data_IF_502259009820
#
_entry.id   IF_502259009820
#
_cell.length_a   1.000
_cell.length_b   1.000
_cell.length_c   1.000
_cell.angle_alpha   90.00
_cell.angle_beta   90.00
_cell.angle_gamma   90.00
#
_symmetry.space_group_name_H-M   'P 1'
#
loop_
_entity.id
_entity.type
_entity.pdbx_description
1 polymer ?
#
# COMPACT_ATOMS: atom_id res chain seq x y z
N UNK A 1 -8.57 -6.31 6.07
CA UNK A 1 -8.09 -5.86 4.64
C UNK A 1 -8.12 -4.60 4.79
N UNK A 2 -7.27 -3.52 4.25
CA UNK A 2 -7.34 -2.28 3.69
C UNK A 2 -6.50 -2.17 2.89
N UNK A 3 -6.59 -1.33 1.47
CA UNK A 3 -6.13 -0.31 0.49
C UNK A 3 -6.30 0.49 0.23
N UNK A 4 -5.36 1.05 -0.05
CA UNK A 4 -4.83 2.77 -0.38
C UNK A 4 -4.94 2.33 -2.45
N UNK A 5 -5.64 2.89 -3.09
CA UNK A 5 -5.85 3.06 -4.50
C UNK A 5 -6.15 4.62 -5.05
N UNK A 6 -5.29 4.55 -6.05
CA UNK A 6 -5.62 6.01 -6.92
C UNK A 6 -5.79 5.80 -8.35
N UNK A 7 -6.74 6.99 -8.64
CA UNK A 7 -6.59 7.33 -9.61
C UNK A 7 -5.42 7.96 -10.37
N UNK A 8 -5.45 7.62 -11.62
CA UNK A 8 -3.64 8.12 -12.20
C UNK A 8 -4.50 7.65 -13.47
N UNK A 9 -4.64 8.85 -14.79
CA UNK A 9 -4.73 8.81 -16.40
C UNK A 9 -5.59 8.35 -16.44
N UNK A 10 -6.79 8.65 -15.83
CA UNK A 10 -8.14 7.73 -15.81
C UNK A 10 -8.60 6.12 -15.43
N UNK A 11 -7.45 5.96 -15.05
CA UNK A 11 -7.41 4.10 -14.07
C UNK A 11 -7.26 4.41 -12.75
N UNK A 12 -7.67 2.87 -12.54
CA UNK A 12 -8.14 3.09 -10.99
C UNK A 12 -6.42 1.83 -11.11
N UNK A 13 -5.73 2.22 -9.68
CA UNK A 13 -4.41 1.61 -9.28
C UNK A 13 -4.16 1.55 -8.00
N UNK A 14 -4.09 -0.03 -7.60
CA UNK A 14 -4.02 -0.69 -6.37
C UNK A 14 -2.59 0.02 -6.15
N UNK A 15 -1.89 0.61 -5.01
CA UNK A 15 -0.43 1.32 -4.68
C UNK A 15 -0.15 0.71 -3.56
N UNK A 16 -0.94 0.48 -2.12
CA UNK A 16 -0.40 -0.28 -1.40
C UNK A 16 -1.54 -1.43 -0.41
N UNK A 17 -1.75 -2.26 0.08
CA UNK A 17 -2.26 -3.44 0.55
C UNK A 17 -2.16 -3.43 1.46
N UNK A 18 -2.74 -3.80 2.99
CA UNK A 18 -2.74 -3.97 4.32
C UNK A 18 -3.47 -5.30 4.02
N UNK A 19 -2.76 -6.54 4.87
CA UNK A 19 -4.00 -8.18 4.72
C UNK A 19 -2.81 -8.76 5.93
N UNK A 20 -3.72 -10.01 6.77
CA UNK A 20 -3.76 -10.60 7.42
C UNK A 20 -4.13 -12.47 7.01
N UNK A 21 -4.71 -12.58 6.03
CA UNK A 21 -4.64 -13.84 5.05
C UNK A 21 -3.20 -13.98 5.25
N UNK A 22 -2.84 -15.43 5.32
CA UNK A 22 -1.04 -16.03 5.68
C UNK A 22 -0.67 -16.32 7.25
N UNK A 23 -1.48 -15.65 8.00
CA UNK A 23 -1.28 -16.27 9.52
C UNK A 23 -0.44 -14.96 9.86
N UNK A 24 -0.27 -13.92 9.49
CA UNK A 24 0.38 -12.67 9.83
C UNK A 24 0.26 -11.85 9.00
N UNK A 25 0.12 -10.10 10.04
CA UNK A 25 -0.02 -9.15 9.36
C UNK A 25 1.17 -8.81 8.47
N UNK A 26 0.68 -8.11 7.07
CA UNK A 26 2.03 -7.50 6.07
C UNK A 26 1.09 -6.59 5.37
N UNK A 27 1.98 -5.87 5.03
CA UNK A 27 2.29 -4.40 3.43
C UNK A 27 2.25 -4.66 2.46
N UNK A 28 1.75 -5.17 1.38
CA UNK A 28 2.29 -5.47 -0.20
C UNK A 28 2.82 -3.88 -0.63
N UNK A 29 3.52 -3.40 -1.16
CA UNK A 29 3.86 -2.41 -2.25
C UNK A 29 3.82 -2.62 -3.31
N UNK A 30 2.71 -2.31 -4.09
CA UNK A 30 2.26 -2.44 -5.50
C UNK A 30 3.06 -1.51 -6.47
N UNK A 31 3.95 -2.06 -7.37
CA UNK A 31 5.02 -1.56 -8.18
C UNK A 31 3.81 -1.14 -9.79
N UNK A 32 4.10 -0.20 -10.35
CA UNK A 32 3.83 0.66 -11.87
C UNK A 32 3.44 -1.13 -12.60
N UNK A 33 5.09 -1.58 -12.26
CA UNK A 33 5.01 -2.91 -13.34
C UNK A 33 3.92 -3.47 -13.18
N UNK A 34 3.84 -3.73 -12.03
CA UNK A 34 2.59 -5.16 -11.31
C UNK A 34 3.65 -5.74 -9.90
N UNK A 35 4.93 -5.71 -9.75
CA UNK A 35 5.39 -6.44 -8.78
C UNK A 35 4.70 -6.06 -7.69
N UNK A 36 5.11 -7.14 -6.56
CA UNK A 36 4.44 -6.71 -5.37
C UNK A 36 5.75 -6.81 -4.55
N UNK A 37 6.26 -6.33 -3.22
CA UNK A 37 7.05 -6.21 -2.26
C UNK A 37 6.44 -6.36 -0.92
N UNK A 38 6.37 -7.85 -0.51
CA UNK A 38 5.77 -7.75 0.75
C UNK A 38 6.66 -7.73 1.92
N UNK A 39 5.92 -6.96 2.90
CA UNK A 39 7.03 -6.41 4.09
C UNK A 39 6.00 -7.20 5.30
N UNK A 40 6.53 -8.16 6.35
CA UNK A 40 6.02 -8.43 7.41
C UNK A 40 5.80 -7.25 8.24
N UNK A 41 4.58 -7.48 9.17
CA UNK A 41 4.70 -6.68 9.97
C UNK A 41 4.09 -7.29 11.18
N UNK A 42 4.89 -7.49 12.72
CA UNK A 42 5.48 -7.59 13.30
C UNK A 42 4.20 -7.02 13.99
N UNK A 43 3.24 -7.36 14.98
CA UNK A 43 2.37 -6.59 15.73
C UNK A 43 2.04 -7.81 16.62
N UNK A 44 1.85 -7.29 18.32
CA UNK A 44 1.26 -8.40 19.23
C UNK A 44 -0.27 -9.13 18.90
N UNK A 45 -0.93 -8.19 17.74
CA UNK A 45 -2.19 -9.00 17.70
C UNK A 45 -2.44 -7.92 16.39
N UNK A 46 -3.86 -8.69 15.80
CA UNK A 46 -4.16 -7.62 14.76
C UNK A 46 -4.71 -6.68 14.76
N UNK A 47 -5.39 -6.36 15.84
CA UNK A 47 -6.15 -5.39 16.08
C UNK A 47 -5.17 -4.18 15.55
N UNK A 48 -4.04 -3.98 16.72
CA UNK A 48 -3.04 -3.23 16.28
C UNK A 48 -2.38 -2.91 14.96
N UNK A 49 -2.28 -3.79 14.22
CA UNK A 49 -1.69 -4.00 12.94
C UNK A 49 -2.56 -3.08 12.19
N UNK A 50 -4.22 -3.19 12.57
CA UNK A 50 -5.33 -2.59 11.37
C UNK A 50 -5.33 -1.02 11.80
N UNK A 51 -5.12 -0.80 12.93
CA UNK A 51 -4.97 0.44 13.55
C UNK A 51 -3.69 0.88 12.89
N UNK A 52 -2.37 0.42 13.09
CA UNK A 52 -1.08 0.69 12.47
C UNK A 52 -1.33 1.11 10.54
N UNK A 53 -2.20 -0.35 9.73
CA UNK A 53 -2.50 -0.21 8.56
C UNK A 53 -3.37 1.77 8.17
N UNK A 54 -4.68 1.41 9.34
CA UNK A 54 -5.36 2.78 8.68
C UNK A 54 -4.39 3.94 8.95
N UNK A 55 -3.33 3.99 9.98
CA UNK A 55 -2.87 5.38 10.27
C UNK A 55 -1.55 5.97 8.69
N UNK A 56 -0.93 4.88 9.00
CA UNK A 56 0.29 4.74 7.52
C UNK A 56 -0.48 5.01 6.46
N UNK A 57 -1.80 4.97 5.98
CA UNK A 57 -2.55 4.86 4.58
C UNK A 57 -2.42 6.47 4.63
N UNK A 58 -3.31 6.81 5.94
CA UNK A 58 -3.72 8.82 6.06
C UNK A 58 -2.54 9.26 6.40
N UNK A 59 -1.70 8.77 6.66
CA UNK A 59 -0.44 10.07 6.86
C UNK A 59 0.73 9.71 5.65
N UNK A 60 0.66 8.60 5.20
CA UNK A 60 1.69 8.61 4.07
C UNK A 60 0.87 8.80 2.23
N UNK A 61 -0.03 8.39 2.49
CA UNK A 61 -0.91 8.03 0.35
C UNK A 61 -0.26 9.14 -0.24
N UNK A 62 -0.12 10.25 -0.22
CA UNK A 62 0.70 10.72 -0.53
C UNK A 62 1.65 11.00 -1.72
N UNK A 63 3.06 9.87 -0.48
CA UNK A 63 4.19 9.96 -0.99
C UNK A 63 3.62 8.51 -1.35
N UNK A 64 3.37 7.23 -1.25
CA UNK A 64 3.00 6.05 -2.24
C UNK A 64 2.49 6.70 -3.60
N UNK A 65 1.49 7.76 -3.52
CA UNK A 65 0.89 7.83 -5.03
C UNK A 65 2.20 8.69 -5.56
N UNK A 66 2.66 9.56 -4.94
CA UNK A 66 4.04 10.29 -5.62
C UNK A 66 5.01 8.98 -6.15
N UNK A 67 5.69 7.72 -5.96
CA UNK A 67 6.59 7.06 -5.98
C UNK A 67 5.52 6.55 -6.72
N UNK A 68 4.63 5.78 -6.77
CA UNK A 68 3.65 5.17 -8.19
C UNK A 68 3.71 6.16 -9.78
N UNK A 69 3.45 7.08 -9.51
CA UNK A 69 3.95 7.97 -10.53
C UNK A 69 4.91 8.27 -11.15
N UNK A 70 6.18 7.88 -10.30
CA UNK A 70 7.28 8.07 -10.28
C UNK A 70 7.50 7.25 -11.12
N UNK A 71 7.13 6.14 -10.63
CA UNK A 71 7.58 4.78 -11.63
C UNK A 71 6.88 4.02 -12.74
N UNK A 72 5.74 4.99 -13.24
CA UNK A 72 5.21 5.38 -14.40
C UNK A 72 5.21 6.27 -14.79
N UNK A 73 6.77 7.23 -14.97
CA UNK A 73 7.52 8.46 -15.30
C UNK A 73 5.94 9.20 -15.59
N UNK A 74 5.22 9.26 -14.62
CA UNK A 74 3.83 10.68 -14.92
C UNK A 74 4.31 12.13 -15.38
N UNK A 75 5.26 12.61 -14.78
CA UNK A 75 6.12 13.33 -14.43
C UNK A 75 7.43 13.98 -15.10
N UNK A 76 7.61 13.05 -15.85
CA UNK A 76 8.43 13.37 -16.97
C UNK A 76 8.04 13.54 -17.99
#
# INVERSE_FOLDING_TARGET
MVQYEAMIKDEWYGIVRYDTRHGFAHKDIIHANGRKDKQPLYFPNYSLAFTFAINDIKTLWRWYRYGYEKEMGVHE
#
